data_IF_715584499758
#
_entry.id   IF_715584499758
#
_cell.length_a   1.000
_cell.length_b   1.000
_cell.length_c   1.000
_cell.angle_alpha   90.00
_cell.angle_beta   90.00
_cell.angle_gamma   90.00
#
_symmetry.space_group_name_H-M   'P 1'
#
loop_
_entity.id
_entity.type
_entity.pdbx_description
1 polymer ?
#
# COMPACT_ATOMS: atom_id res chain seq x y z
N UNK A 1 -36.93 40.48 24.81
CA UNK A 1 -36.72 38.69 24.58
C UNK A 1 -35.61 39.11 23.48
N UNK A 2 -34.31 39.45 24.48
CA UNK A 2 -33.02 39.20 23.94
C UNK A 2 -32.49 37.64 23.54
N UNK A 3 -32.19 37.48 22.48
CA UNK A 3 -32.42 35.83 22.37
C UNK A 3 -30.60 35.67 22.56
N UNK A 4 -30.42 35.03 23.30
CA UNK A 4 -29.21 34.51 23.68
C UNK A 4 -28.21 33.65 22.46
N UNK A 5 -27.94 34.13 21.46
CA UNK A 5 -27.58 33.56 20.53
C UNK A 5 -25.99 33.17 21.07
N UNK A 6 -25.55 32.26 21.76
CA UNK A 6 -24.30 31.68 22.32
C UNK A 6 -24.59 30.82 21.35
N UNK A 7 -23.81 30.34 20.34
CA UNK A 7 -23.30 29.37 19.38
C UNK A 7 -22.62 28.37 20.27
N UNK A 8 -23.33 27.55 21.29
CA UNK A 8 -22.67 26.87 22.09
C UNK A 8 -22.59 25.19 20.71
N UNK A 9 -20.87 25.50 20.40
CA UNK A 9 -20.22 24.59 19.52
C UNK A 9 -20.00 23.19 20.14
N UNK A 10 -21.71 22.45 19.76
CA UNK A 10 -21.83 20.97 20.25
C UNK A 10 -20.45 19.89 19.88
N UNK A 11 -19.62 20.17 20.74
CA UNK A 11 -18.63 18.63 21.04
C UNK A 11 -18.77 17.48 21.57
N UNK A 12 -18.34 16.54 20.27
CA UNK A 12 -18.35 15.52 20.35
C UNK A 12 -17.47 14.73 21.19
N UNK A 13 -17.45 13.56 21.92
CA UNK A 13 -16.91 12.52 22.23
C UNK A 13 -16.17 11.73 21.47
N UNK A 14 -14.62 11.02 21.07
CA UNK A 14 -14.36 10.20 19.96
C UNK A 14 -15.39 9.09 20.05
N UNK A 15 -16.14 8.45 21.09
CA UNK A 15 -16.86 7.39 20.64
C UNK A 15 -18.00 7.69 20.06
N UNK A 16 -18.63 8.63 20.05
CA UNK A 16 -19.77 9.36 19.52
C UNK A 16 -19.85 9.75 17.89
N UNK A 17 -18.35 10.07 17.61
CA UNK A 17 -17.83 10.41 16.54
C UNK A 17 -17.29 9.60 15.49
N UNK A 18 -16.93 8.45 16.21
CA UNK A 18 -17.11 7.47 15.69
C UNK A 18 -17.93 6.26 15.60
N UNK A 19 -18.81 6.26 15.51
CA UNK A 19 -20.39 5.63 15.72
C UNK A 19 -21.08 6.17 13.88
N UNK A 20 -20.76 7.55 14.21
CA UNK A 20 -21.46 8.66 13.09
C UNK A 20 -20.64 8.17 12.28
N UNK A 21 -19.45 8.59 11.79
CA UNK A 21 -18.43 8.26 11.19
C UNK A 21 -18.39 6.39 10.08
N UNK A 22 -18.94 5.68 11.15
CA UNK A 22 -19.35 3.89 10.69
C UNK A 22 -17.56 3.88 10.76
N UNK A 23 -16.68 4.05 11.94
CA UNK A 23 -15.37 3.77 12.07
C UNK A 23 -14.65 3.62 13.01
N UNK A 24 -13.94 2.14 13.58
CA UNK A 24 -13.63 1.96 14.90
C UNK A 24 -12.76 3.91 15.85
N UNK A 25 -12.69 3.53 16.80
CA UNK A 25 -12.17 4.52 17.59
C UNK A 25 -10.64 4.66 17.41
N UNK A 26 -10.21 3.17 17.05
CA UNK A 26 -8.66 3.55 16.71
C UNK A 26 -8.37 4.23 15.41
N UNK A 27 -8.85 3.84 14.13
CA UNK A 27 -9.41 4.62 12.79
C UNK A 27 -9.53 6.08 13.11
N UNK A 28 -10.31 6.82 14.14
CA UNK A 28 -10.39 7.87 14.19
C UNK A 28 -9.50 8.23 14.79
N UNK A 29 -8.37 7.67 15.72
CA UNK A 29 -7.46 8.53 16.60
C UNK A 29 -6.32 8.59 15.51
N UNK A 30 -6.09 7.57 14.50
CA UNK A 30 -5.49 7.68 13.41
C UNK A 30 -5.58 8.55 12.56
N UNK A 31 -6.46 8.95 12.24
CA UNK A 31 -7.45 10.03 10.99
C UNK A 31 -6.72 11.40 12.02
N UNK A 32 -7.43 11.59 13.11
CA UNK A 32 -6.76 12.80 14.14
C UNK A 32 -5.41 13.26 13.88
N UNK A 33 -4.58 11.84 14.42
CA UNK A 33 -2.98 11.92 14.72
C UNK A 33 -2.61 12.41 13.26
N UNK A 34 -2.88 12.49 12.04
CA UNK A 34 -2.66 12.44 10.61
C UNK A 34 -2.86 13.75 10.91
N UNK A 35 -3.99 14.63 10.75
CA UNK A 35 -4.24 16.14 10.72
C UNK A 35 -3.73 16.82 11.52
N UNK A 36 -3.38 16.30 12.68
CA UNK A 36 -2.29 17.31 13.59
C UNK A 36 -0.89 17.10 12.96
N UNK A 37 -0.65 16.70 12.41
CA UNK A 37 0.52 16.01 11.60
C UNK A 37 0.81 17.03 10.29
N UNK A 38 -0.29 17.15 9.81
CA UNK A 38 -0.35 17.47 8.50
C UNK A 38 -0.54 18.98 8.40
N UNK A 39 -1.26 19.66 9.36
CA UNK A 39 -1.51 20.78 10.07
C UNK A 39 -0.33 21.83 10.52
N UNK A 40 0.44 20.87 11.37
CA UNK A 40 1.45 21.11 12.45
C UNK A 40 1.10 22.14 13.68
N UNK A 41 -0.38 21.29 13.88
CA UNK A 41 -1.21 22.17 15.33
C UNK A 41 -1.14 21.10 16.06
N UNK A 42 -0.48 20.88 16.92
CA UNK A 42 -0.70 19.53 18.11
C UNK A 42 -2.11 19.57 18.62
N UNK A 43 -2.79 20.35 18.87
CA UNK A 43 -3.78 21.34 19.74
C UNK A 43 -4.65 21.34 18.56
N UNK A 44 -4.93 20.81 17.12
CA UNK A 44 -6.19 21.16 16.35
C UNK A 44 -7.66 20.32 16.75
N UNK A 45 -7.54 19.63 17.32
CA UNK A 45 -8.83 19.33 18.19
C UNK A 45 -9.00 19.47 19.68
N UNK A 46 -9.74 20.14 20.16
CA UNK A 46 -10.27 20.72 21.64
C UNK A 46 -10.09 19.50 22.65
N UNK A 47 -9.73 19.42 23.83
CA UNK A 47 -9.41 18.21 24.54
C UNK A 47 -10.01 18.33 25.42
N UNK A 48 -10.30 16.93 26.16
CA UNK A 48 -10.71 16.93 27.87
C UNK A 48 -9.63 17.37 29.13
N UNK A 49 -9.96 17.20 30.03
CA UNK A 49 -9.17 17.53 30.98
C UNK A 49 -8.15 16.09 30.67
N UNK A 50 -8.47 14.72 30.70
CA UNK A 50 -8.19 13.72 30.34
C UNK A 50 -7.15 13.49 28.79
N UNK A 51 -7.28 14.89 28.20
CA UNK A 51 -6.22 14.78 26.87
C UNK A 51 -6.95 13.99 26.18
N UNK A 52 -8.48 13.70 26.06
CA UNK A 52 -9.08 12.84 24.53
C UNK A 52 -9.16 14.08 23.61
N UNK A 53 -9.59 13.49 22.43
CA UNK A 53 -10.11 14.78 21.27
C UNK A 53 -11.17 15.20 21.22
N UNK A 54 -11.68 15.86 21.40
CA UNK A 54 -13.10 16.89 21.25
C UNK A 54 -13.30 17.35 19.52
N UNK A 55 -14.19 16.39 19.05
CA UNK A 55 -14.82 17.22 17.64
C UNK A 55 -15.88 18.08 17.25
N UNK A 56 -15.77 19.00 16.56
CA UNK A 56 -17.00 19.95 16.28
C UNK A 56 -17.19 19.36 15.18
N UNK A 57 -18.78 19.63 14.92
CA UNK A 57 -19.58 19.13 14.02
C UNK A 57 -18.83 19.69 12.40
N UNK A 58 -17.96 20.56 12.54
CA UNK A 58 -17.28 20.35 10.61
C UNK A 58 -16.07 20.11 10.86
N UNK A 59 -15.95 19.50 12.31
CA UNK A 59 -14.24 18.10 12.24
C UNK A 59 -14.86 16.88 11.34
N UNK A 60 -16.65 16.56 12.22
CA UNK A 60 -17.04 15.31 11.62
C UNK A 60 -17.14 15.38 10.40
N UNK A 61 -17.59 16.37 9.35
CA UNK A 61 -17.35 16.41 8.33
C UNK A 61 -16.44 16.19 7.25
N UNK A 62 -15.46 17.06 7.81
CA UNK A 62 -13.93 16.64 7.13
C UNK A 62 -13.32 15.41 6.97
N UNK A 63 -13.54 15.23 8.43
CA UNK A 63 -13.27 13.88 8.62
C UNK A 63 -13.96 12.76 7.52
N UNK A 64 -15.50 13.18 7.44
CA UNK A 64 -15.75 12.13 6.27
C UNK A 64 -15.58 12.17 5.36
N UNK A 65 -15.42 13.07 4.99
CA UNK A 65 -14.87 13.63 3.48
C UNK A 65 -13.07 12.98 3.34
N UNK A 66 -12.29 13.60 4.07
CA UNK A 66 -10.92 12.89 4.38
C UNK A 66 -11.01 11.00 4.09
N UNK A 67 -12.17 10.36 4.93
CA UNK A 67 -12.36 9.47 5.15
C UNK A 67 -12.47 8.73 3.46
N UNK A 68 -13.68 9.68 2.96
CA UNK A 68 -13.96 9.41 1.46
C UNK A 68 -12.93 9.08 0.03
N UNK A 69 -12.09 10.52 0.40
CA UNK A 69 -10.88 10.51 -0.50
C UNK A 69 -9.82 9.62 0.06
N UNK A 70 -9.62 8.90 1.08
CA UNK A 70 -8.62 8.07 1.43
C UNK A 70 -9.25 6.37 0.71
N UNK A 71 -10.43 6.22 0.43
CA UNK A 71 -10.85 5.07 0.06
C UNK A 71 -11.21 5.20 -1.76
N UNK A 72 -11.32 6.19 -1.87
CA UNK A 72 -11.63 6.24 -3.25
C UNK A 72 -10.67 6.49 -4.25
N UNK A 73 -9.49 7.05 -3.66
CA UNK A 73 -8.73 7.74 -5.15
C UNK A 73 -7.05 6.80 -4.89
N UNK A 74 -7.15 5.78 -4.46
CA UNK A 74 -5.44 5.23 -4.13
C UNK A 74 -4.87 5.96 -3.39
N UNK A 75 -5.10 7.31 -2.89
CA UNK A 75 -4.85 8.08 -2.11
C UNK A 75 -3.80 7.64 -1.04
N UNK A 76 -2.67 8.04 -0.65
CA UNK A 76 -2.28 7.79 1.22
C UNK A 76 -3.16 8.54 1.75
N UNK A 77 -3.29 7.82 2.97
CA UNK A 77 -4.41 8.91 4.15
C UNK A 77 -3.19 9.95 4.70
N UNK A 78 -1.97 10.23 3.93
CA UNK A 78 -1.51 11.38 4.62
C UNK A 78 -1.93 12.55 3.15
N UNK A 79 -1.74 12.36 1.61
CA UNK A 79 -2.31 13.26 0.94
C UNK A 79 -3.49 13.45 0.84
N UNK A 80 -4.52 12.66 1.11
CA UNK A 80 -6.10 12.64 1.21
C UNK A 80 -5.80 13.56 2.18
N UNK A 81 -5.34 13.86 3.52
CA UNK A 81 -5.29 14.56 4.90
C UNK A 81 -4.58 16.26 4.28
N UNK A 82 -4.08 16.44 3.17
CA UNK A 82 -3.33 16.83 2.88
C UNK A 82 -3.88 18.05 1.81
N UNK A 83 -5.22 17.31 1.18
CA UNK A 83 -5.92 18.09 0.46
C UNK A 83 -7.07 18.30 0.74
N UNK A 84 -7.44 17.44 2.09
CA UNK A 84 -8.66 18.21 2.98
C UNK A 84 -7.82 19.40 3.77
N UNK A 85 -7.13 19.21 4.68
CA UNK A 85 -6.74 20.03 5.52
C UNK A 85 -5.96 20.66 5.29
N UNK A 86 -4.65 20.93 4.57
CA UNK A 86 -3.49 22.05 4.39
C UNK A 86 -4.14 22.96 3.20
N UNK A 87 -4.88 22.76 2.54
CA UNK A 87 -5.71 24.48 1.69
C UNK A 87 -6.09 25.20 3.05
N UNK A 88 -7.18 24.75 4.11
CA UNK A 88 -7.17 25.50 5.11
C UNK A 88 -6.25 26.03 6.02
N UNK A 89 -5.13 25.15 6.19
CA UNK A 89 -4.06 25.87 6.75
C UNK A 89 -3.24 27.02 6.18
N UNK A 90 -3.26 27.36 4.75
CA UNK A 90 -2.77 28.08 4.25
C UNK A 90 -3.32 29.97 4.73
N UNK A 91 -4.35 29.80 5.07
CA UNK A 91 -5.08 30.99 5.84
C UNK A 91 -4.49 31.65 7.42
N UNK A 92 -4.35 30.76 7.83
CA UNK A 92 -4.38 30.63 9.46
C UNK A 92 -2.26 31.20 9.59
N UNK A 93 -1.70 30.74 8.66
CA UNK A 93 -0.58 31.80 8.69
C UNK A 93 -0.03 33.35 8.73
N UNK A 94 -1.25 33.92 8.17
CA UNK A 94 -1.62 35.39 7.87
C UNK A 94 -1.81 36.32 9.19
N UNK A 95 -2.20 35.80 10.03
CA UNK A 95 -2.94 36.30 10.98
C UNK A 95 -2.10 36.74 12.38
N UNK A 96 -1.01 37.45 12.41
CA UNK A 96 -0.70 38.24 13.38
C UNK A 96 -0.12 39.95 12.62
N UNK A 97 -0.87 40.33 11.88
CA UNK A 97 -1.31 42.20 12.01
C UNK A 97 -2.83 42.32 11.23
N UNK A 98 -3.10 43.51 11.95
CA UNK A 98 -3.78 44.23 10.87
C UNK A 98 -5.17 44.04 10.57
N UNK A 99 -6.25 44.50 10.94
CA UNK A 99 -7.38 45.71 10.61
C UNK A 99 -8.33 45.12 9.04
N UNK A 100 -9.49 45.38 9.64
CA UNK A 100 -10.32 45.80 9.08
C UNK A 100 -10.61 45.82 7.36
N UNK A 101 -11.78 44.89 6.77
CA UNK A 101 -12.38 45.31 5.97
C UNK A 101 -11.74 45.58 4.59
N UNK A 102 -11.83 45.27 3.54
CA UNK A 102 -11.20 45.51 2.16
C UNK A 102 -11.47 44.12 1.49
N UNK A 103 -12.54 43.98 0.90
CA UNK A 103 -12.28 42.86 -0.70
C UNK A 103 -11.32 43.39 -1.50
N UNK A 104 -10.74 42.84 -1.24
CA UNK A 104 -9.15 43.30 -2.11
C UNK A 104 -9.91 42.79 -4.05
N UNK A 105 -10.57 43.89 -4.50
CA UNK A 105 -10.87 43.94 -5.94
C UNK A 105 -9.21 43.15 -6.65
N UNK A 106 -9.23 42.47 -6.86
CA UNK A 106 -7.37 41.93 -7.58
C UNK A 106 -7.49 43.13 -8.63
N UNK A 107 -6.52 43.66 -9.02
CA UNK A 107 -5.78 44.76 -9.60
C UNK A 107 -5.42 43.75 -11.04
N UNK A 108 -6.07 44.88 -12.11
CA UNK A 108 -6.07 44.48 -13.56
C UNK A 108 -4.28 44.30 -13.90
N UNK A 109 -3.03 44.39 -13.42
CA UNK A 109 -1.89 43.73 -13.39
C UNK A 109 -1.90 42.32 -12.97
N UNK A 110 -2.08 41.79 -11.64
CA UNK A 110 -2.33 40.52 -11.52
C UNK A 110 -3.22 39.65 -12.13
N UNK A 111 -4.81 40.21 -12.38
CA UNK A 111 -5.10 39.50 -13.89
C UNK A 111 -4.46 38.87 -14.49
N UNK A 112 -3.42 40.14 -15.42
CA UNK A 112 -2.72 40.03 -16.27
C UNK A 112 -1.61 38.74 -15.99
N UNK A 113 -1.36 38.80 -15.04
CA UNK A 113 0.03 37.84 -14.53
C UNK A 113 -0.62 36.19 -14.32
N UNK A 114 -1.31 36.33 -13.84
CA UNK A 114 -2.79 35.13 -13.92
C UNK A 114 -2.80 34.57 -14.95
N UNK A 115 -3.24 35.22 -16.41
CA UNK A 115 -3.58 35.14 -17.80
C UNK A 115 -2.38 34.34 -18.13
N UNK A 116 -1.21 35.40 -17.66
CA UNK A 116 0.09 34.74 -18.23
C UNK A 116 0.63 33.38 -17.79
N UNK A 117 0.32 33.15 -16.59
CA UNK A 117 0.86 31.90 -16.01
C UNK A 117 -0.42 30.69 -16.57
N UNK A 118 -1.85 30.84 -17.16
CA UNK A 118 -2.54 29.81 -17.04
C UNK A 118 -2.01 29.52 -18.39
N UNK A 119 -1.48 30.28 -19.93
CA UNK A 119 -1.10 30.43 -20.62
C UNK A 119 -0.30 29.31 -20.81
N UNK A 120 0.81 29.75 -19.84
CA UNK A 120 2.30 29.01 -19.82
C UNK A 120 1.92 27.35 -19.54
N UNK A 121 1.28 27.39 -18.37
CA UNK A 121 0.64 26.10 -17.97
C UNK A 121 -0.61 25.43 -19.09
N UNK A 122 -0.98 25.66 -19.47
CA UNK A 122 -1.63 24.92 -20.97
C UNK A 122 -0.73 25.15 -21.82
N UNK A 123 0.64 25.55 -22.34
CA UNK A 123 1.49 25.86 -23.10
C UNK A 123 2.44 23.98 -22.35
N UNK A 124 2.54 24.16 -21.36
CA UNK A 124 3.43 22.70 -20.56
C UNK A 124 2.55 21.71 -21.13
N UNK A 125 0.88 21.85 -20.79
CA UNK A 125 0.53 21.05 -20.41
C UNK A 125 0.15 20.27 -22.14
N UNK A 126 0.01 21.03 -23.29
CA UNK A 126 0.29 20.50 -24.50
C UNK A 126 1.74 19.89 -25.29
N UNK A 127 2.63 20.41 -24.40
CA UNK A 127 3.99 19.52 -24.21
C UNK A 127 4.38 18.60 -24.00
N UNK A 128 3.35 18.17 -22.59
CA UNK A 128 3.51 16.63 -21.67
C UNK A 128 2.28 16.01 -22.82
N UNK A 129 1.17 16.30 -23.31
CA UNK A 129 0.04 15.61 -24.08
C UNK A 129 1.23 15.26 -25.64
N UNK A 130 2.17 15.73 -26.19
CA UNK A 130 2.67 15.66 -27.35
C UNK A 130 3.55 14.66 -26.93
N UNK A 131 4.22 14.84 -25.45
CA UNK A 131 5.76 13.63 -25.35
C UNK A 131 4.99 12.01 -25.05
N UNK A 132 3.95 12.82 -24.40
CA UNK A 132 2.71 11.46 -24.01
C UNK A 132 2.05 10.35 -25.55
N UNK A 133 1.37 11.44 -26.53
CA UNK A 133 1.34 10.58 -27.64
C UNK A 133 2.51 9.62 -27.90
N UNK A 134 3.98 10.68 -28.27
CA UNK A 134 4.54 9.86 -29.19
C UNK A 134 5.16 8.78 -28.13
N UNK A 135 5.37 8.41 -26.87
CA UNK A 135 5.36 6.95 -25.96
C UNK A 135 4.68 6.32 -26.28
N UNK A 136 2.76 6.39 -26.33
CA UNK A 136 2.24 5.65 -26.69
C UNK A 136 2.25 5.06 -28.25
N UNK A 137 2.00 5.92 -29.09
CA UNK A 137 3.12 5.59 -30.51
C UNK A 137 4.79 4.54 -30.31
N UNK A 138 5.34 4.87 -29.88
CA UNK A 138 6.54 3.84 -29.55
C UNK A 138 5.97 2.77 -28.69
N UNK A 139 5.29 2.26 -27.63
CA UNK A 139 5.06 1.63 -27.24
C UNK A 139 3.91 0.46 -27.89
N UNK A 140 2.73 1.02 -29.07
CA UNK A 140 2.15 0.63 -29.66
C UNK A 140 3.55 -0.15 -30.93
N UNK A 141 4.12 0.32 -31.52
CA UNK A 141 4.63 0.18 -32.66
C UNK A 141 5.47 -1.47 -31.43
N UNK A 142 6.28 -1.12 -30.41
CA UNK A 142 6.85 -2.11 -30.14
C UNK A 142 6.41 -3.07 -29.45
N UNK A 143 5.00 -3.09 -29.45
CA UNK A 143 4.02 -4.22 -29.29
C UNK A 143 3.78 -4.87 -30.40
N UNK A 144 3.71 -4.49 -31.57
CA UNK A 144 3.21 -4.88 -32.60
C UNK A 144 4.24 -5.61 -33.19
N UNK A 145 5.89 -4.93 -33.14
CA UNK A 145 7.34 -5.92 -33.40
C UNK A 145 7.53 -7.23 -32.70
N UNK A 146 6.68 -7.34 -31.37
CA UNK A 146 6.95 -8.43 -30.25
C UNK A 146 5.51 -9.35 -30.38
N UNK A 147 4.47 -9.40 -31.32
CA UNK A 147 3.56 -10.03 -31.73
C UNK A 147 3.67 -10.69 -32.91
N UNK A 148 4.29 -9.66 -33.50
CA UNK A 148 4.82 -10.01 -35.28
C UNK A 148 6.25 -11.13 -34.84
N UNK A 149 6.94 -11.19 -33.91
CA UNK A 149 8.66 -11.76 -32.99
C UNK A 149 7.84 -12.73 -32.93
N UNK A 150 6.34 -12.90 -32.09
CA UNK A 150 5.70 -14.32 -31.46
C UNK A 150 5.08 -15.06 -32.61
N UNK A 151 4.63 -14.82 -33.45
CA UNK A 151 3.58 -15.10 -34.79
C UNK A 151 4.43 -15.56 -35.54
N UNK A 152 6.16 -15.19 -36.09
CA UNK A 152 7.21 -15.89 -36.43
C UNK A 152 7.69 -17.01 -35.75
N UNK A 153 7.63 -16.76 -34.40
CA UNK A 153 8.36 -18.00 -33.66
C UNK A 153 7.16 -19.33 -33.73
N UNK A 154 6.09 -18.68 -33.92
CA UNK A 154 5.32 -20.02 -33.89
C UNK A 154 5.55 -20.85 -35.12
N UNK A 155 5.48 -20.23 -36.47
CA UNK A 155 6.04 -20.69 -37.65
C UNK A 155 7.52 -21.31 -37.49
N UNK A 156 7.93 -21.23 -36.51
CA UNK A 156 9.37 -21.60 -36.67
C UNK A 156 9.09 -23.10 -35.70
N UNK A 157 8.14 -23.18 -34.88
CA UNK A 157 8.13 -24.50 -33.72
C UNK A 157 7.20 -25.14 -34.98
N UNK A 158 6.29 -25.15 -35.62
CA UNK A 158 5.89 -25.78 -37.16
C UNK A 158 6.52 -26.67 -37.74
N UNK A 159 7.44 -26.15 -37.75
CA UNK A 159 8.60 -26.97 -38.65
C UNK A 159 9.18 -27.89 -38.27
N UNK A 160 9.13 -28.09 -37.02
CA UNK A 160 10.27 -28.91 -36.25
C UNK A 160 9.42 -30.36 -36.16
N UNK A 161 10.13 -31.40 -36.92
CA UNK A 161 9.76 -32.72 -36.84
C UNK A 161 9.59 -33.13 -35.03
N UNK A 162 8.39 -33.89 -34.83
CA UNK A 162 7.76 -34.53 -33.44
C UNK A 162 8.53 -35.78 -33.13
N UNK A 163 9.84 -35.08 -32.48
CA UNK A 163 11.03 -35.44 -31.25
C UNK A 163 10.12 -36.68 -30.17
N UNK A 164 9.55 -37.17 -30.18
CA UNK A 164 8.68 -37.62 -29.28
C UNK A 164 8.98 -39.17 -29.23
N UNK A 165 9.76 -39.20 -30.17
CA UNK A 165 10.61 -40.89 -29.94
C UNK A 165 12.12 -41.31 -30.00
N UNK A 166 12.67 -39.71 -29.44
CA UNK A 166 14.28 -39.87 -29.02
C UNK A 166 14.51 -39.42 -27.64
N UNK A 167 14.42 -40.43 -27.04
CA UNK A 167 14.78 -40.57 -25.82
C UNK A 167 15.30 -41.73 -25.45
N UNK A 168 16.02 -42.79 -26.36
CA UNK A 168 16.51 -43.78 -26.25
C UNK A 168 17.21 -43.96 -24.95
N UNK A 169 17.24 -44.47 -24.02
CA UNK A 169 17.77 -44.97 -22.90
C UNK A 169 19.64 -44.51 -22.94
N UNK A 170 19.87 -43.73 -21.94
CA UNK A 170 21.11 -43.87 -20.92
C UNK A 170 21.04 -43.34 -19.82
N UNK A 171 21.47 -43.74 -18.59
CA UNK A 171 21.58 -44.03 -17.53
C UNK A 171 21.69 -42.86 -16.89
N UNK A 172 21.56 -42.00 -15.59
CA UNK A 172 21.77 -42.24 -14.38
C UNK A 172 20.92 -41.10 -13.52
N UNK A 173 21.01 -41.24 -12.12
CA UNK A 173 20.10 -40.77 -11.22
C UNK A 173 18.86 -40.39 -10.84
N UNK A 174 18.28 -40.33 -9.28
CA UNK A 174 17.61 -41.14 -8.66
C UNK A 174 16.19 -40.99 -8.75
N UNK A 175 15.67 -42.29 -8.59
CA UNK A 175 13.83 -41.94 -8.70
C UNK A 175 13.33 -41.09 -7.81
N UNK A 176 13.06 -40.05 -8.63
CA UNK A 176 12.17 -38.53 -8.42
C UNK A 176 10.59 -39.45 -8.99
N UNK A 177 9.58 -39.67 -8.22
CA UNK A 177 8.39 -40.26 -8.98
C UNK A 177 8.04 -39.60 -9.94
N UNK A 178 8.60 -39.26 -11.40
CA UNK A 178 8.25 -38.94 -12.77
C UNK A 178 6.24 -39.23 -12.86
N UNK A 179 5.65 -38.12 -12.41
CA UNK A 179 4.23 -38.62 -12.51
C UNK A 179 4.38 -38.26 -14.18
N UNK A 180 3.21 -39.32 -14.67
CA UNK A 180 3.17 -39.46 -15.87
C UNK A 180 2.20 -38.32 -16.55
N UNK A 181 2.51 -37.84 -17.46
CA UNK A 181 1.86 -36.11 -18.11
C UNK A 181 0.62 -36.08 -18.15
N UNK A 182 -0.36 -37.99 -18.04
CA UNK A 182 -1.70 -37.73 -17.81
C UNK A 182 -1.98 -37.63 -16.40
N UNK A 183 -1.18 -38.26 -15.35
CA UNK A 183 -1.60 -37.83 -13.74
C UNK A 183 -1.29 -36.45 -13.27
N UNK A 184 -0.28 -35.83 -14.19
CA UNK A 184 -0.30 -33.81 -13.87
C UNK A 184 -1.72 -33.58 -14.13
N UNK A 185 -2.19 -33.88 -15.19
CA UNK A 185 -2.84 -32.94 -15.70
C UNK A 185 -4.39 -33.73 -14.85
N UNK A 186 -4.05 -34.78 -14.59
CA UNK A 186 -5.48 -35.08 -13.31
C UNK A 186 -5.61 -34.60 -12.52
N UNK A 187 -4.27 -34.03 -11.94
CA UNK A 187 -3.72 -33.53 -10.68
C UNK A 187 -4.16 -32.03 -10.51
N UNK A 188 -4.44 -31.47 -11.76
CA UNK A 188 -4.53 -30.03 -12.15
C UNK A 188 -5.96 -29.69 -12.03
N UNK A 189 -6.40 -30.91 -12.63
CA UNK A 189 -7.90 -30.72 -12.59
C UNK A 189 -8.85 -31.45 -11.26
N UNK A 190 -8.13 -31.85 -10.06
CA UNK A 190 -8.82 -31.84 -9.04
C UNK A 190 -8.32 -30.36 -7.94
N UNK A 191 -7.25 -30.42 -8.53
CA UNK A 191 -6.93 -28.78 -7.41
C UNK A 191 -7.40 -27.70 -7.76
N UNK A 192 -7.95 -27.40 -9.05
CA UNK A 192 -9.26 -26.57 -9.73
C UNK A 192 -10.49 -26.25 -9.10
N UNK A 193 -10.99 -27.61 -8.59
CA UNK A 193 -12.08 -28.09 -7.53
C UNK A 193 -11.89 -28.01 -6.00
N UNK A 194 -10.58 -27.38 -5.74
CA UNK A 194 -10.66 -27.09 -3.89
C UNK A 194 -10.76 -25.55 -3.71
N UNK A 195 -11.39 -25.62 -2.80
CA UNK A 195 -11.37 -24.01 -2.29
C UNK A 195 -10.40 -23.34 -2.20
N UNK A 196 -9.98 -21.89 -2.04
CA UNK A 196 -9.12 -21.28 -1.80
C UNK A 196 -8.49 -21.16 -0.73
N UNK A 197 -9.20 -21.19 0.19
CA UNK A 197 -8.91 -21.70 1.82
C UNK A 197 -8.00 -22.92 2.03
N UNK A 198 -8.62 -24.24 1.34
CA UNK A 198 -7.90 -25.42 1.71
C UNK A 198 -6.48 -25.72 0.98
N UNK A 199 -6.13 -24.71 -0.50
CA UNK A 199 -5.21 -24.59 -1.06
C UNK A 199 -4.22 -23.89 -0.34
N UNK A 200 -4.57 -22.58 0.13
CA UNK A 200 -3.63 -22.25 1.25
C UNK A 200 -2.99 -23.14 2.55
N UNK A 201 -3.79 -24.37 2.83
CA UNK A 201 -3.09 -25.30 4.15
C UNK A 201 -2.39 -26.30 3.24
N UNK A 202 -2.76 -26.40 2.15
CA UNK A 202 -2.10 -27.55 1.38
C UNK A 202 -0.42 -26.85 1.16
N UNK A 203 -0.74 -25.75 0.65
CA UNK A 203 0.95 -24.89 -0.10
C UNK A 203 1.49 -24.63 1.72
N UNK A 204 1.14 -24.18 2.81
CA UNK A 204 1.79 -24.39 4.29
C UNK A 204 2.25 -25.98 4.26
N UNK A 205 1.69 -26.83 4.65
CA UNK A 205 2.18 -27.96 4.70
C UNK A 205 3.10 -28.60 3.68
N UNK A 206 3.06 -28.36 2.59
CA UNK A 206 4.03 -29.13 1.47
C UNK A 206 5.37 -28.06 1.58
N UNK A 207 5.02 -26.40 1.86
CA UNK A 207 6.70 -25.66 2.13
C UNK A 207 6.96 -26.13 3.91
N UNK A 208 6.27 -26.57 4.76
CA UNK A 208 6.60 -27.30 5.98
C UNK A 208 7.28 -28.50 5.71
N UNK A 209 6.68 -29.57 4.79
CA UNK A 209 7.35 -30.49 4.36
C UNK A 209 8.78 -30.82 3.82
N UNK A 210 8.54 -29.65 2.64
CA UNK A 210 10.15 -29.19 1.81
C UNK A 210 11.14 -28.49 2.95
N UNK A 211 10.26 -27.65 4.03
CA UNK A 211 11.81 -27.46 4.74
C UNK A 211 12.31 -28.54 5.90
N UNK A 212 11.67 -29.21 6.05
CA UNK A 212 11.77 -30.65 6.72
C UNK A 212 12.57 -31.50 5.99
N UNK A 213 12.82 -31.70 4.65
CA UNK A 213 13.03 -32.69 3.36
C UNK A 213 14.69 -31.82 3.42
N UNK A 214 14.67 -30.48 3.25
CA UNK A 214 16.07 -29.63 3.03
C UNK A 214 16.53 -29.50 4.36
N UNK A 215 15.98 -29.30 5.66
CA UNK A 215 16.86 -29.73 7.03
C UNK A 215 16.92 -30.39 7.25
N UNK A 216 16.86 -32.08 6.71
CA UNK A 216 17.58 -33.22 6.57
C UNK A 216 18.73 -33.38 5.45
N UNK A 217 18.68 -32.85 4.40
CA UNK A 217 19.68 -32.92 3.41
C UNK A 217 20.73 -32.24 3.29
N UNK A 218 20.64 -30.72 4.00
CA UNK A 218 21.79 -29.72 4.32
C UNK A 218 22.28 -30.29 5.40
N UNK A 219 23.46 -31.02 5.10
CA UNK A 219 24.50 -31.41 6.30
C UNK A 219 25.54 -30.06 6.46
N UNK A 220 25.36 -28.86 6.33
CA UNK A 220 26.16 -27.90 6.54
C UNK A 220 25.23 -27.13 7.98
N UNK A 221 25.99 -27.90 9.40
CA UNK A 221 25.73 -27.30 10.60
C UNK A 221 25.57 -26.20 10.96
N UNK A 222 24.57 -25.20 11.02
CA UNK A 222 23.68 -24.10 10.97
C UNK A 222 24.70 -23.62 12.37
N UNK A 223 25.04 -21.81 12.39
CA UNK A 223 25.68 -21.63 13.13
C UNK A 223 25.02 -21.59 14.92
N UNK A 224 23.80 -22.12 14.82
CA UNK A 224 23.28 -22.69 16.07
C UNK A 224 24.02 -23.98 16.35
N UNK A 225 23.90 -24.71 15.19
CA UNK A 225 24.77 -25.94 15.96
C UNK A 225 26.32 -26.21 16.34
N UNK A 226 26.93 -24.75 15.51
CA UNK A 226 28.51 -24.76 16.08
C UNK A 226 28.52 -23.82 17.52
N UNK A 227 27.29 -23.63 18.51
CA UNK A 227 27.57 -23.00 19.47
C UNK A 227 27.59 -24.15 20.49
N UNK A 228 28.69 -23.75 21.23
CA UNK A 228 28.76 -24.55 22.83
C UNK A 228 27.54 -24.49 23.30
N UNK A 229 27.12 -26.01 23.45
CA UNK A 229 26.22 -26.54 24.99
C UNK A 229 26.77 -25.51 26.07
N UNK A 230 25.91 -24.46 26.44
CA UNK A 230 25.86 -23.64 28.07
C UNK A 230 25.71 -24.29 28.98
N UNK A 231 26.15 -25.49 29.06
CA UNK A 231 26.23 -26.64 30.49
C UNK A 231 27.44 -26.58 30.67
N UNK A 232 28.27 -25.39 31.13
CA UNK A 232 29.61 -25.54 31.77
C UNK A 232 29.00 -25.50 33.22
N UNK A 233 28.97 -27.32 33.59
CA UNK A 233 29.40 -28.11 34.62
C UNK A 233 30.84 -26.94 35.56
N UNK A 234 30.74 -26.01 35.85
CA UNK A 234 31.54 -25.73 36.82
C UNK A 234 33.09 -26.56 37.68
N UNK A 235 34.06 -26.60 36.67
CA UNK A 235 35.13 -27.33 37.11
C UNK A 235 35.49 -27.65 38.57
N UNK A 236 34.82 -26.62 39.76
CA UNK A 236 35.02 -26.75 40.74
C UNK A 236 33.62 -27.67 41.41
N UNK A 237 32.56 -27.70 40.64
CA UNK A 237 31.78 -28.32 41.04
C UNK A 237 32.08 -29.98 41.19
N UNK A 238 33.08 -30.73 40.67
CA UNK A 238 34.02 -31.87 40.85
C UNK A 238 34.41 -32.32 42.00
N UNK A 239 34.54 -30.80 42.84
CA UNK A 239 34.70 -31.41 44.36
C UNK A 239 33.58 -31.40 45.66
N UNK A 240 32.49 -31.22 44.95
CA UNK A 240 31.58 -31.08 46.14
C UNK A 240 30.77 -32.08 46.14
N UNK A 241 30.70 -33.33 45.26
CA UNK A 241 29.96 -34.06 45.32
C UNK A 241 30.99 -35.36 45.75
N UNK A 242 30.96 -35.33 47.22
CA UNK A 242 31.71 -36.45 47.69
C UNK A 242 30.56 -36.69 48.99
#
# INVERSE_FOLDING_TARGET
MSGNKHDFEELTAPAATAKELQVSVATLRKYSLIVEKVTGQANYYARTKQNARLYSKQDVQDLQDFHRLAQKNGLTLYEAAQQVFAVSSKEIKKTNQTKKGKQEIMTSAQVMKLIDAFQQTISQQNTALENLQEQLNRIEAQNQELLQKQNGQTEKFEGLADISGIVTDEESQPKAQLFTAKQKRQQIVHDEKKTSEQLHDEILAKAQENSQKTASVNEHRTLIDMQPETETRHWWQRFLNL
#
